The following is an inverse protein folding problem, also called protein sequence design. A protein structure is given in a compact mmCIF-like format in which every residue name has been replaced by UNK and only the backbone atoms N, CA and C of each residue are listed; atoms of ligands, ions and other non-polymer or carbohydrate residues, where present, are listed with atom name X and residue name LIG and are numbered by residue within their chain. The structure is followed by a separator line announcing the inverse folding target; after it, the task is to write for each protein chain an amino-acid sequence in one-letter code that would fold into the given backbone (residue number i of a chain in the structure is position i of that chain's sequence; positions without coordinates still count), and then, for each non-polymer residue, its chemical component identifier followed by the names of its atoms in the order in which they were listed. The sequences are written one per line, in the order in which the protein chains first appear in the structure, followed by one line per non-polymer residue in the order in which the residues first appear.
data_IF_995061908293
#
_entry.id   IF_995061908293
#
_cell.length_a   1.000
_cell.length_b   1.000
_cell.length_c   1.000
_cell.angle_alpha   90.00
_cell.angle_beta   90.00
_cell.angle_gamma   90.00
#
_symmetry.space_group_name_H-M   'P 1'
#
loop_
_entity.id
_entity.type
_entity.pdbx_description
1 polymer ?
#
# COMPACT_ATOMS: atom_id res chain seq x y z
N UNK A 1 20.69 5.17 -2.93
CA UNK A 1 19.59 4.90 -3.31
C UNK A 1 19.34 3.46 -3.71
N UNK A 2 19.62 2.75 -2.84
CA UNK A 2 19.12 1.22 -3.35
C UNK A 2 17.63 0.38 -2.41
N UNK A 3 16.78 1.08 -2.55
CA UNK A 3 15.38 0.12 -2.56
C UNK A 3 15.28 -0.22 -3.59
N UNK A 4 15.51 -2.13 -3.61
CA UNK A 4 15.28 -2.63 -4.87
C UNK A 4 13.62 -2.41 -5.37
N UNK A 5 13.41 -2.84 -6.33
CA UNK A 5 11.41 -2.83 -6.85
C UNK A 5 11.56 -3.83 -6.80
N UNK A 6 10.46 -3.75 -5.65
CA UNK A 6 9.92 -5.28 -5.64
C UNK A 6 8.57 -5.09 -6.25
N UNK A 7 8.55 -6.44 -6.54
CA UNK A 7 7.02 -6.84 -7.45
C UNK A 7 5.89 -6.74 -6.82
N UNK A 8 4.66 -6.60 -7.58
CA UNK A 8 3.53 -6.48 -6.57
C UNK A 8 3.11 -7.15 -5.87
N UNK A 9 3.30 -8.40 -6.00
CA UNK A 9 2.95 -9.78 -5.51
C UNK A 9 3.61 -10.17 -4.94
N UNK A 10 4.33 -10.69 -3.99
CA UNK A 10 5.34 -12.12 -3.27
C UNK A 10 4.39 -13.03 -2.92
N UNK A 11 4.48 -14.05 -3.06
CA UNK A 11 3.78 -15.74 -2.72
C UNK A 11 5.12 -16.54 -1.51
N UNK A 12 4.92 -17.33 -0.72
CA UNK A 12 5.54 -17.95 0.10
C UNK A 12 5.29 -19.07 0.62
N UNK A 13 5.57 -19.62 0.07
CA UNK A 13 5.18 -21.41 0.76
C UNK A 13 6.21 -21.57 2.66
N UNK A 14 5.59 -20.57 3.61
CA UNK A 14 6.16 -20.22 4.68
C UNK A 14 7.24 -21.95 5.83
N UNK A 15 6.16 -22.84 5.62
CA UNK A 15 6.44 -24.02 5.87
C UNK A 15 7.69 -24.62 5.34
N UNK A 16 8.05 -24.42 4.07
CA UNK A 16 9.08 -24.72 3.08
C UNK A 16 10.18 -23.80 3.05
N UNK A 17 9.68 -22.31 3.34
CA UNK A 17 10.98 -21.18 3.48
C UNK A 17 10.18 -20.44 4.39
N UNK A 18 10.54 -20.90 5.23
CA UNK A 18 11.17 -19.89 6.27
C UNK A 18 11.41 -18.47 6.18
N UNK A 19 12.03 -18.28 5.70
CA UNK A 19 13.30 -16.95 5.61
C UNK A 19 12.34 -16.08 4.56
N UNK A 20 11.23 -16.80 3.13
CA UNK A 20 10.55 -15.87 2.72
C UNK A 20 11.61 -15.38 1.69
N UNK A 21 12.59 -16.30 0.94
CA UNK A 21 13.75 -16.49 0.00
C UNK A 21 13.28 -16.16 -1.84
N UNK A 22 12.08 -17.27 -1.87
CA UNK A 22 11.49 -17.92 -2.77
C UNK A 22 10.41 -17.30 -3.21
N UNK A 23 10.22 -16.21 -4.08
CA UNK A 23 9.29 -15.89 -4.40
C UNK A 23 8.65 -16.68 -5.60
N UNK A 24 7.70 -16.91 -5.60
CA UNK A 24 6.54 -18.80 -6.10
C UNK A 24 5.11 -17.38 -6.91
N UNK A 25 5.37 -15.97 -6.65
CA UNK A 25 3.71 -14.68 -7.46
C UNK A 25 4.22 -14.86 -9.16
N UNK A 26 5.43 -15.20 -9.66
CA UNK A 26 5.28 -15.57 -10.69
C UNK A 26 5.19 -16.50 -11.74
N UNK A 27 4.96 -17.72 -11.05
CA UNK A 27 4.61 -19.13 -11.38
C UNK A 27 3.29 -19.25 -11.22
N UNK A 28 2.53 -19.46 -12.78
CA UNK A 28 1.42 -20.13 -12.85
C UNK A 28 0.51 -20.81 -12.33
N UNK A 29 1.85 -21.88 -12.06
CA UNK A 29 1.04 -22.78 -11.09
C UNK A 29 0.30 -22.74 -9.61
N UNK A 30 0.36 -21.33 -8.85
CA UNK A 30 0.43 -20.91 -7.95
C UNK A 30 -1.15 -19.97 -8.17
N UNK A 31 -1.17 -19.72 -8.98
CA UNK A 31 -2.29 -18.85 -9.21
C UNK A 31 -3.94 -18.90 -8.68
N UNK A 32 -4.44 -20.25 -8.44
CA UNK A 32 -5.06 -20.21 -7.79
C UNK A 32 -4.75 -20.27 -6.33
N UNK A 33 -3.70 -20.23 -6.02
CA UNK A 33 -3.36 -20.24 -4.32
C UNK A 33 -3.61 -18.89 -3.95
N UNK A 34 -2.72 -17.88 -5.29
CA UNK A 34 -2.87 -16.22 -5.18
C UNK A 34 -4.09 -15.64 -5.04
N UNK A 35 -5.12 -16.15 -5.99
CA UNK A 35 -6.44 -15.84 -6.17
C UNK A 35 -7.05 -15.88 -4.82
N UNK A 36 -7.09 -17.17 -3.78
CA UNK A 36 -7.48 -17.36 -2.97
C UNK A 36 -7.09 -16.38 -1.86
N UNK A 37 -5.94 -15.98 -1.56
CA UNK A 37 -5.51 -15.50 -0.80
C UNK A 37 -5.43 -13.96 -0.95
N UNK A 38 -5.66 -13.48 -1.97
CA UNK A 38 -5.35 -12.11 -2.61
C UNK A 38 -7.30 -11.67 -2.15
N UNK A 39 -8.49 -12.82 -2.55
CA UNK A 39 -9.54 -12.50 -2.18
C UNK A 39 -9.63 -12.17 -0.25
N UNK A 40 -9.42 -13.29 0.45
CA UNK A 40 -9.29 -13.34 1.24
C UNK A 40 -8.68 -12.51 2.09
N UNK A 41 -7.60 -11.40 1.37
CA UNK A 41 -7.41 -10.25 1.91
C UNK A 41 -8.30 -9.53 1.69
N UNK A 42 -8.67 -9.32 0.39
CA UNK A 42 -9.67 -7.79 0.24
C UNK A 42 -11.05 -8.04 1.02
N UNK A 43 -12.08 -9.38 1.42
CA UNK A 43 -12.29 -9.21 1.78
C UNK A 43 -12.25 -9.02 3.78
N UNK A 44 -11.16 -8.89 4.18
CA UNK A 44 -10.53 -8.83 5.62
C UNK A 44 -10.27 -7.05 5.11
N UNK A 45 -9.87 -6.78 4.34
CA UNK A 45 -9.39 -5.15 4.29
C UNK A 45 -10.97 -4.67 4.26
N UNK A 46 -11.77 -4.83 3.60
CA UNK A 46 -13.20 -4.36 3.29
C UNK A 46 -14.14 -4.30 4.80
N UNK A 47 -13.51 -5.30 5.78
CA UNK A 47 -14.74 -5.16 7.03
C UNK A 47 -13.55 -4.69 7.69
N UNK A 48 -12.51 -3.86 7.41
CA UNK A 48 -11.41 -3.14 8.60
C UNK A 48 -12.06 -1.90 8.01
N UNK A 49 -13.06 -1.50 6.63
CA UNK A 49 -13.25 -0.11 6.39
C UNK A 49 -11.94 0.70 5.65
N UNK A 50 -11.19 -0.79 5.26
CA UNK A 50 -9.78 -0.72 4.63
C UNK A 50 -9.62 -0.52 2.43
N UNK A 51 -9.79 0.56 2.24
CA UNK A 51 -10.13 -0.10 0.59
C UNK A 51 -8.34 0.21 -0.07
N UNK A 52 -7.64 -0.15 0.83
CA UNK A 52 -6.13 0.19 0.37
C UNK A 52 -5.50 1.23 0.07
N UNK A 53 -4.95 1.95 -1.51
CA UNK A 53 -4.87 2.49 -1.70
C UNK A 53 -5.45 3.63 -1.73
N UNK A 54 -7.00 4.10 -1.83
CA UNK A 54 -8.11 4.78 -2.17
C UNK A 54 -7.95 5.23 -0.30
N UNK A 55 -7.96 4.63 0.73
CA UNK A 55 -7.70 5.09 1.99
C UNK A 55 -6.60 5.82 2.17
N UNK A 56 -5.58 5.37 1.54
CA UNK A 56 -4.36 5.96 1.98
C UNK A 56 -4.27 7.07 1.52
N UNK A 57 -4.65 7.33 0.13
CA UNK A 57 -4.84 8.60 -0.33
C UNK A 57 -5.67 9.71 0.08
N UNK A 58 -7.06 9.32 0.61
CA UNK A 58 -7.89 9.68 1.60
C UNK A 58 -7.34 10.40 2.84
N UNK A 59 -6.14 9.59 3.41
CA UNK A 59 -5.94 9.76 5.11
C UNK A 59 -5.48 11.54 5.25
N UNK A 60 -5.05 12.09 4.13
CA UNK A 60 -5.03 13.43 4.82
C UNK A 60 -6.10 14.17 4.86
N UNK A 61 -7.38 13.91 4.48
CA UNK A 61 -8.57 14.57 4.83
C UNK A 61 -8.75 14.26 5.85
N UNK A 62 -8.34 12.75 6.73
CA UNK A 62 -9.31 12.86 7.76
C UNK A 62 -8.39 13.18 9.12
N UNK A 63 -7.16 13.53 8.65
CA UNK A 63 -6.22 14.21 9.65
C UNK A 63 -7.31 14.99 10.89
N UNK A 64 -6.70 15.42 12.19
CA UNK A 64 -7.21 16.63 12.79
C UNK A 64 -7.00 17.85 12.09
N UNK A 65 -7.90 19.26 12.72
CA UNK A 65 -7.90 20.51 12.21
C UNK A 65 -6.48 21.06 12.50
N UNK A 66 -5.78 20.90 13.03
CA UNK A 66 -4.68 21.47 13.47
C UNK A 66 -3.70 21.15 12.52
N UNK A 67 -3.73 19.79 11.67
CA UNK A 67 -2.62 19.33 10.95
C UNK A 67 -3.21 19.57 9.70
N UNK A 68 -4.62 19.98 9.32
CA UNK A 68 -4.97 20.40 8.28
C UNK A 68 -4.12 21.83 7.98
N UNK A 69 -4.92 22.77 9.33
CA UNK A 69 -4.40 23.82 8.94
C UNK A 69 -2.96 24.27 8.55
N UNK A 70 -1.96 23.09 9.19
CA UNK A 70 -0.45 22.59 8.94
C UNK A 70 -0.26 22.40 7.47
N UNK A 71 -1.08 21.54 6.61
CA UNK A 71 -1.21 21.41 5.12
C UNK A 71 -1.39 22.50 4.61
N UNK A 72 -2.71 23.19 5.04
CA UNK A 72 -3.13 24.77 4.11
C UNK A 72 -2.00 25.75 4.19
N UNK A 73 -1.36 25.54 5.55
CA UNK A 73 -0.20 27.16 5.64
C UNK A 73 1.03 26.34 4.41
N UNK A 74 1.39 25.06 4.21
CA UNK A 74 2.59 24.82 3.39
C UNK A 74 2.40 24.74 2.06
N UNK A 75 0.43 24.36 1.88
CA UNK A 75 0.52 24.40 0.21
C UNK A 75 -0.02 25.76 -0.52
N UNK A 76 0.16 27.30 0.44
CA UNK A 76 0.13 28.46 0.42
C UNK A 76 1.91 29.09 0.15
N UNK A 77 2.85 28.39 0.94
CA UNK A 77 3.79 28.88 0.80
C UNK A 77 4.49 28.61 -0.43
N UNK A 78 4.40 27.08 -1.25
CA UNK A 78 4.54 26.09 -2.33
C UNK A 78 4.33 27.16 -3.55
N UNK A 79 2.74 27.54 -3.25
CA UNK A 79 1.98 28.38 -4.31
C UNK A 79 2.90 29.72 -4.79
N UNK A 80 3.12 30.38 -3.39
CA UNK A 80 4.20 31.45 -3.74
C UNK A 80 5.59 31.37 -3.80
N UNK A 81 5.91 30.16 -3.81
CA UNK A 81 7.67 30.06 -4.64
C UNK A 81 7.68 29.58 -6.02
N UNK A 82 6.44 28.97 -6.25
CA UNK A 82 6.36 28.44 -7.78
C UNK A 82 6.08 29.49 -8.92
N UNK A 83 5.40 30.77 -8.39
CA UNK A 83 5.14 31.98 -8.63
C UNK A 83 6.16 33.11 -9.14
N UNK A 84 7.52 32.28 -8.56
CA UNK A 84 8.47 33.86 -8.69
C UNK A 84 9.59 33.11 -9.77
#
# INVERSE_FOLDING_TARGET
RRFAKRPKWELFEVAKDPYCLNDLAADTKYDSQRNLLSNALEEWMLSQNDQGRSTELAAEGRQAEWKQRQYRLRDRQKAGQEGK
#
